data_IF_114789013709
#
_entry.id   IF_114789013709
#
_cell.length_a   1.000
_cell.length_b   1.000
_cell.length_c   1.000
_cell.angle_alpha   90.00
_cell.angle_beta   90.00
_cell.angle_gamma   90.00
#
_symmetry.space_group_name_H-M   'P 1'
#
loop_
_entity.id
_entity.type
_entity.pdbx_description
1 polymer ?
#
# COMPACT_ATOMS: atom_id res chain seq x y z
N UNK A 1 18.27 -13.00 6.07
CA UNK A 1 17.81 -12.21 4.94
C UNK A 1 15.93 -12.55 4.84
N UNK A 2 15.75 -13.69 4.84
CA UNK A 2 14.45 -14.08 4.49
C UNK A 2 13.67 -13.64 5.73
N UNK A 3 14.17 -13.77 7.08
CA UNK A 3 13.67 -13.09 8.16
C UNK A 3 13.03 -12.05 9.06
N UNK A 4 14.45 -11.29 8.19
CA UNK A 4 14.02 -9.75 7.91
C UNK A 4 13.00 -8.97 7.29
N UNK A 5 13.17 -10.01 6.13
CA UNK A 5 11.88 -9.19 5.24
C UNK A 5 10.51 -9.50 5.70
N UNK A 6 10.38 -10.65 6.37
CA UNK A 6 9.66 -11.42 6.98
C UNK A 6 9.12 -10.29 8.24
N UNK A 7 10.03 -9.94 9.18
CA UNK A 7 10.01 -9.59 10.11
C UNK A 7 9.22 -7.76 9.58
N UNK A 8 9.84 -7.28 8.85
CA UNK A 8 9.13 -5.56 8.07
C UNK A 8 7.96 -5.46 7.13
N UNK A 9 7.81 -7.09 7.16
CA UNK A 9 5.82 -7.42 6.56
C UNK A 9 5.27 -7.22 7.61
N UNK A 10 5.64 -7.87 8.71
CA UNK A 10 4.82 -7.76 9.71
C UNK A 10 5.06 -6.82 10.45
N UNK A 11 5.84 -5.28 10.48
CA UNK A 11 5.81 -4.32 10.93
C UNK A 11 4.84 -3.13 10.08
N UNK A 12 5.20 -3.86 8.66
CA UNK A 12 4.25 -2.88 7.63
C UNK A 12 2.64 -3.14 8.13
N UNK A 13 2.55 -4.62 7.64
CA UNK A 13 1.12 -4.83 8.55
C UNK A 13 0.50 -4.43 9.49
N UNK A 14 1.65 -4.42 10.86
CA UNK A 14 0.87 -3.62 12.46
C UNK A 14 0.92 -2.34 12.08
N UNK A 15 1.77 -1.38 11.12
CA UNK A 15 1.63 -0.25 11.03
C UNK A 15 -0.30 0.40 10.53
N UNK A 16 -0.11 -0.86 9.31
CA UNK A 16 -1.58 -0.65 8.38
C UNK A 16 -2.80 -0.67 9.44
N UNK A 17 -2.22 -1.55 10.44
CA UNK A 17 -3.79 -1.88 11.60
C UNK A 17 -3.78 -0.73 12.46
N UNK A 18 -2.93 -0.16 13.39
CA UNK A 18 -3.03 0.92 14.58
C UNK A 18 -3.40 2.38 13.63
N UNK A 19 -2.70 2.90 12.50
CA UNK A 19 -3.23 4.40 11.78
C UNK A 19 -4.16 3.91 11.34
N UNK A 20 -5.24 4.19 11.75
CA UNK A 20 -6.81 4.37 10.92
C UNK A 20 -7.06 5.48 10.92
N UNK A 21 -6.66 6.73 11.05
CA UNK A 21 -7.05 8.59 11.05
C UNK A 21 -6.65 8.96 9.84
N UNK A 22 -5.89 8.91 9.11
CA UNK A 22 -5.42 9.51 8.12
C UNK A 22 -5.01 8.61 6.98
N UNK A 23 -5.71 8.57 5.55
CA UNK A 23 -5.41 7.73 4.61
C UNK A 23 -4.06 7.78 3.82
N UNK A 24 -3.16 8.92 4.22
CA UNK A 24 -2.26 9.13 3.60
C UNK A 24 -0.93 8.00 4.10
N UNK A 25 -1.04 7.84 5.54
CA UNK A 25 -0.34 6.80 5.95
C UNK A 25 -0.86 5.36 5.95
N UNK A 26 -1.89 5.24 5.65
CA UNK A 26 -2.03 3.75 5.14
C UNK A 26 -2.03 3.59 3.77
N UNK A 27 -1.88 4.46 3.06
CA UNK A 27 -1.33 4.47 1.97
C UNK A 27 0.43 3.99 1.32
N UNK A 28 0.91 5.08 2.55
CA UNK A 28 2.66 4.98 2.44
C UNK A 28 2.89 3.84 3.13
N UNK A 29 1.85 3.22 4.25
CA UNK A 29 2.16 1.40 4.58
C UNK A 29 2.10 0.52 3.75
N UNK A 30 0.78 0.82 2.74
CA UNK A 30 0.89 -0.12 1.53
C UNK A 30 1.86 -0.16 0.04
N UNK A 31 2.82 0.99 -0.03
CA UNK A 31 4.21 1.00 -0.32
C UNK A 31 5.11 0.57 0.08
N UNK A 32 5.24 0.45 1.66
CA UNK A 32 6.07 -0.11 1.95
C UNK A 32 6.18 -1.55 2.22
N UNK A 33 4.54 -2.46 1.68
CA UNK A 33 4.87 -3.77 2.05
C UNK A 33 4.68 -4.09 0.39
N UNK A 34 4.32 -3.24 -0.66
CA UNK A 34 4.74 -3.36 -2.09
C UNK A 34 6.40 -3.83 -2.61
N UNK A 35 7.05 -2.65 -1.82
CA UNK A 35 8.52 -2.91 -1.55
C UNK A 35 9.29 -3.66 -1.36
N UNK A 36 8.50 -4.42 0.16
CA UNK A 36 9.31 -5.54 0.63
C UNK A 36 9.11 -6.95 -0.72
N UNK A 37 7.73 -6.87 -0.69
CA UNK A 37 7.85 -7.95 -1.97
C UNK A 37 8.35 -7.54 -3.54
N UNK A 38 8.79 -6.81 -3.49
CA UNK A 38 9.90 -5.98 -4.79
C UNK A 38 11.05 -6.87 -4.32
N UNK A 39 11.76 -6.44 -3.58
CA UNK A 39 12.67 -6.69 -3.06
C UNK A 39 12.52 -8.35 -2.94
N UNK A 40 11.72 -9.13 -2.57
CA UNK A 40 11.88 -10.47 -1.95
C UNK A 40 11.72 -11.31 -3.68
N UNK A 41 10.46 -10.75 -4.70
CA UNK A 41 11.39 -11.24 -5.69
C UNK A 41 12.02 -10.81 -6.61
N UNK A 42 12.44 -10.28 -6.48
CA UNK A 42 14.11 -9.83 -7.06
C UNK A 42 15.46 -10.52 -6.51
N UNK A 43 15.25 -11.08 -5.34
CA UNK A 43 16.17 -11.37 -4.91
C UNK A 43 15.50 -13.17 -5.08
N UNK A 44 14.66 -13.97 -5.16
CA UNK A 44 14.09 -14.77 -6.15
C UNK A 44 14.52 -15.04 -7.43
N UNK A 45 14.57 -13.86 -7.81
CA UNK A 45 14.80 -13.89 -9.75
C UNK A 45 15.90 -14.03 -10.08
N UNK A 46 16.68 -13.53 -8.92
CA UNK A 46 18.29 -13.93 -9.21
C UNK A 46 18.62 -15.12 -9.18
N UNK A 47 17.72 -15.44 -7.83
CA UNK A 47 18.57 -16.73 -7.60
C UNK A 47 18.52 -18.26 -8.38
N UNK A 48 17.07 -17.21 -9.45
CA UNK A 48 16.44 -18.67 -10.35
C UNK A 48 16.98 -18.07 -11.50
N UNK A 49 17.66 -17.39 -11.77
CA UNK A 49 18.25 -16.96 -13.17
C UNK A 49 17.37 -16.27 -14.19
N UNK A 50 15.79 -15.94 -13.84
CA UNK A 50 15.12 -15.39 -14.73
C UNK A 50 14.91 -14.62 -14.65
N UNK A 51 13.80 -14.51 -15.60
CA UNK A 51 14.04 -12.50 -16.33
C UNK A 51 13.44 -11.79 -15.35
N UNK A 52 14.24 -10.49 -14.88
CA UNK A 52 13.46 -9.58 -14.37
C UNK A 52 11.68 -8.91 -14.33
N UNK A 53 12.00 -9.32 -15.43
CA UNK A 53 9.88 -8.80 -15.76
C UNK A 53 8.62 -9.24 -14.77
N UNK A 54 8.53 -10.11 -13.78
CA UNK A 54 7.38 -10.00 -13.07
C UNK A 54 7.93 -9.17 -11.88
N UNK A 55 9.09 -8.94 -11.22
CA UNK A 55 9.14 -7.92 -10.35
C UNK A 55 8.55 -6.31 -10.76
N UNK A 56 8.94 -5.98 -11.84
CA UNK A 56 9.02 -4.87 -12.61
C UNK A 56 7.47 -4.41 -13.03
N UNK A 57 6.63 -5.42 -13.30
CA UNK A 57 5.37 -5.10 -14.13
C UNK A 57 4.51 -4.93 -12.59
N UNK A 58 4.64 -5.96 -11.78
CA UNK A 58 4.42 -5.64 -10.39
C UNK A 58 4.43 -4.39 -9.85
N UNK A 59 5.72 -4.13 -9.80
CA UNK A 59 6.20 -2.43 -9.41
C UNK A 59 5.27 -1.59 -9.93
N UNK A 60 4.95 -1.05 -11.61
CA UNK A 60 4.06 -0.34 -12.32
C UNK A 60 2.91 -0.63 -11.61
N UNK A 61 2.65 -1.69 -11.26
CA UNK A 61 0.97 -2.29 -11.06
C UNK A 61 0.36 -1.62 -9.71
N UNK A 62 1.81 -1.30 -8.75
CA UNK A 62 1.30 -0.62 -7.48
C UNK A 62 1.21 0.42 -7.31
N UNK A 63 2.38 1.33 -8.61
CA UNK A 63 2.60 2.83 -8.23
C UNK A 63 1.04 3.20 -8.91
N UNK A 64 0.68 2.44 -10.26
CA UNK A 64 -0.98 3.10 -10.95
C UNK A 64 -2.03 2.92 -9.44
N UNK A 65 -2.15 1.87 -8.43
CA UNK A 65 -2.81 1.77 -7.36
C UNK A 65 -2.63 2.63 -6.57
N UNK A 66 -1.24 3.12 -6.09
CA UNK A 66 -1.13 4.37 -5.47
C UNK A 66 -1.66 5.83 -5.81
N UNK A 67 -1.06 6.24 -7.04
CA UNK A 67 -2.33 7.10 -7.62
C UNK A 67 -3.54 7.14 -8.08
N UNK A 68 -3.86 6.24 -8.09
CA UNK A 68 -5.72 5.88 -7.76
C UNK A 68 -5.57 6.10 -6.25
N UNK A 69 -5.32 5.71 -4.94
CA UNK A 69 -5.55 5.71 -3.72
C UNK A 69 -5.09 7.29 -3.67
N UNK A 70 -4.13 7.80 -4.05
CA UNK A 70 -3.81 10.09 -3.53
C UNK A 70 -5.33 10.12 -4.63
N UNK A 71 -5.54 9.93 -5.90
CA UNK A 71 -6.83 10.53 -6.83
C UNK A 71 -8.36 10.64 -5.70
N UNK A 72 -8.44 9.17 -5.10
CA UNK A 72 -9.73 9.12 -4.48
C UNK A 72 -9.42 10.13 -2.96
N UNK A 73 -8.10 10.27 -2.32
CA UNK A 73 -8.36 11.03 -1.11
C UNK A 73 -8.37 12.70 -1.50
N UNK A 74 -7.91 12.66 -2.70
CA UNK A 74 -8.22 14.39 -3.26
C UNK A 74 -9.54 14.36 -3.76
N UNK A 75 -10.25 13.67 -4.45
CA UNK A 75 -11.40 13.49 -4.03
C UNK A 75 -13.02 13.12 -2.83
N UNK A 76 -12.02 12.49 -1.65
CA UNK A 76 -12.96 12.80 -0.60
C UNK A 76 -12.20 14.08 0.18
N UNK A 77 -11.36 15.05 0.39
CA UNK A 77 -11.13 15.51 0.73
C UNK A 77 -11.72 16.99 0.22
N UNK A 78 -12.24 17.15 -1.36
CA UNK A 78 -12.96 17.85 -1.64
C UNK A 78 -14.62 17.95 -1.51
N UNK A 79 -15.11 17.03 -1.10
CA UNK A 79 -15.99 16.24 -0.71
C UNK A 79 -16.64 16.51 0.41
N UNK A 80 -15.77 16.39 1.45
CA UNK A 80 -15.67 16.57 3.04
C UNK A 80 -14.62 17.50 3.28
N UNK A 81 -15.11 18.69 3.05
CA UNK A 81 -14.35 19.32 3.26
C UNK A 81 -13.45 19.99 5.08
N UNK A 82 -13.42 18.46 5.88
CA UNK A 82 -13.01 18.18 6.78
C UNK A 82 -12.62 17.23 7.20
N UNK A 83 -11.42 16.75 8.03
CA UNK A 83 -11.25 15.45 8.04
C UNK A 83 -11.92 14.27 8.96
N UNK A 84 -12.94 14.34 9.13
CA UNK A 84 -13.29 13.10 9.63
C UNK A 84 -14.43 11.94 8.51
N UNK A 85 -13.73 10.76 8.34
CA UNK A 85 -14.45 9.41 8.35
C UNK A 85 -15.46 9.22 8.34
N UNK A 86 -15.84 9.86 9.51
CA UNK A 86 -17.33 9.92 10.39
C UNK A 86 -18.94 10.41 9.19
N UNK A 87 -18.07 10.80 7.85
CA UNK A 87 -19.41 10.95 7.23
C UNK A 87 -19.75 9.99 5.81
N UNK A 88 -18.67 9.41 5.82
CA UNK A 88 -18.64 7.80 5.42
C UNK A 88 -19.89 6.80 5.85
N UNK A 89 -20.31 7.35 7.29
CA UNK A 89 -21.77 6.74 7.57
C UNK A 89 -22.69 7.07 6.83
N UNK A 90 -22.61 8.19 6.27
CA UNK A 90 -24.25 8.32 5.15
C UNK A 90 -24.14 7.56 4.14
N UNK A 91 -23.33 6.16 3.90
CA UNK A 91 -23.80 4.87 2.96
C UNK A 91 -24.05 3.87 4.48
N UNK A 92 -24.10 4.37 5.69
CA UNK A 92 -24.95 2.92 5.97
C UNK A 92 -26.32 3.35 6.03
N UNK A 93 -26.80 2.96 4.81
CA UNK A 93 -28.39 2.60 4.43
C UNK A 93 -29.39 2.96 5.19
N UNK A 94 -30.32 3.93 5.37
CA UNK A 94 -31.64 4.05 5.90
C UNK A 94 -32.35 3.36 4.31
#
# INVERSE_FOLDING_TARGET
MATLLTLMFCIALMGLAFHRTHLLSTLLCLECMMLIIFITLSLWSQLSSTTMATPLIMLTLSACEAGLGLSLMIATARSQGTDNLKTLNLLQWQ
#
